data_IF_589866259759
#
_entry.id   IF_589866259759
#
_cell.length_a   1.000
_cell.length_b   1.000
_cell.length_c   1.000
_cell.angle_alpha   90.00
_cell.angle_beta   90.00
_cell.angle_gamma   90.00
#
_symmetry.space_group_name_H-M   'P 1'
#
loop_
_entity.id
_entity.type
_entity.pdbx_description
1 polymer ?
#
# COMPACT_ATOMS: atom_id res chain seq x y z
N UNK A 1 9.93 -26.22 -32.45
CA UNK A 1 8.91 -24.95 -32.09
C UNK A 1 9.14 -24.74 -31.04
N UNK A 2 10.08 -23.30 -30.68
CA UNK A 2 10.23 -22.57 -29.79
C UNK A 2 9.05 -22.00 -29.86
N UNK A 3 8.11 -22.25 -29.10
CA UNK A 3 6.77 -20.90 -28.41
C UNK A 3 7.34 -20.84 -27.29
N UNK A 4 8.22 -19.31 -27.58
CA UNK A 4 8.50 -18.56 -26.23
C UNK A 4 7.37 -18.19 -25.29
N UNK A 5 7.75 -18.44 -24.11
CA UNK A 5 6.48 -18.32 -22.56
C UNK A 5 6.58 -17.07 -22.80
N UNK A 6 6.01 -16.09 -22.89
CA UNK A 6 5.63 -14.53 -23.25
C UNK A 6 5.54 -14.59 -21.75
N UNK A 7 6.04 -14.45 -20.18
CA UNK A 7 6.06 -14.34 -19.08
C UNK A 7 5.28 -12.98 -19.33
N UNK A 8 3.98 -13.10 -18.49
CA UNK A 8 3.12 -11.40 -18.62
C UNK A 8 3.43 -10.56 -17.59
N UNK A 9 5.20 -10.15 -17.23
CA UNK A 9 5.35 -9.19 -16.64
C UNK A 9 5.69 -7.86 -17.36
N UNK A 10 5.22 -7.32 -18.56
CA UNK A 10 5.70 -6.35 -19.08
C UNK A 10 3.89 -5.42 -18.59
N UNK A 11 3.96 -4.83 -17.58
CA UNK A 11 3.01 -4.04 -17.31
C UNK A 11 3.71 -2.86 -17.78
N UNK A 12 3.43 -1.88 -19.28
CA UNK A 12 3.62 -1.02 -19.29
C UNK A 12 3.49 0.49 -18.42
N UNK A 13 4.24 1.08 -17.81
CA UNK A 13 3.59 2.30 -16.83
C UNK A 13 3.03 1.90 -16.00
N UNK A 14 3.35 1.66 -14.45
CA UNK A 14 2.82 1.95 -13.12
C UNK A 14 1.31 1.63 -13.01
N UNK A 15 1.32 0.17 -13.40
CA UNK A 15 0.01 -0.32 -12.93
C UNK A 15 -0.40 -1.34 -12.15
N UNK A 16 -0.21 -2.06 -11.37
CA UNK A 16 0.36 -3.15 -10.77
C UNK A 16 -1.13 -4.27 -10.29
N UNK A 17 -0.74 -5.64 -10.78
CA UNK A 17 -2.10 -6.63 -10.28
C UNK A 17 -2.40 -6.91 -8.67
N UNK A 18 -3.54 -6.49 -8.41
CA UNK A 18 -4.09 -5.96 -7.28
C UNK A 18 -4.05 -7.60 -6.22
N UNK A 19 -3.91 -8.54 -6.95
CA UNK A 19 -4.24 -10.13 -6.49
C UNK A 19 -2.66 -10.51 -5.91
N UNK A 20 -1.77 -10.21 -7.05
CA UNK A 20 -0.33 -10.80 -6.50
C UNK A 20 0.32 -9.75 -5.48
N UNK A 21 0.29 -8.45 -5.79
CA UNK A 21 0.06 -7.20 -4.46
C UNK A 21 -0.43 -7.44 -3.41
N UNK A 22 -1.65 -8.24 -3.02
CA UNK A 22 -2.10 -8.26 -2.00
C UNK A 22 -1.34 -9.64 -1.28
N UNK A 23 -0.70 -10.90 -2.05
CA UNK A 23 -0.11 -11.55 -1.66
C UNK A 23 1.18 -11.57 -1.13
N UNK A 24 1.69 -10.30 -1.34
CA UNK A 24 3.02 -9.72 -0.89
C UNK A 24 2.85 -8.99 0.34
N UNK A 25 2.32 -8.73 0.64
CA UNK A 25 1.01 -7.71 1.88
C UNK A 25 1.49 -8.82 3.41
N UNK A 26 2.03 -8.01 4.30
CA UNK A 26 1.84 -8.40 5.67
C UNK A 26 0.68 -8.74 6.22
N UNK A 27 -0.34 -8.52 6.03
CA UNK A 27 -1.62 -8.75 6.48
C UNK A 27 -2.52 -9.17 5.88
N UNK A 28 -3.72 -9.75 6.51
CA UNK A 28 -4.65 -10.91 5.96
C UNK A 28 -5.82 -10.32 4.80
N UNK A 29 -5.61 -10.92 3.67
CA UNK A 29 -6.09 -10.75 2.25
C UNK A 29 -7.21 -9.92 2.54
N UNK A 30 -8.37 -10.64 3.00
CA UNK A 30 -9.58 -10.80 3.70
C UNK A 30 -10.16 -8.65 4.18
N UNK A 31 -9.11 -8.39 5.02
CA UNK A 31 -8.97 -6.77 5.62
C UNK A 31 -8.81 -6.00 3.93
N UNK A 32 -8.35 -6.10 3.54
CA UNK A 32 -7.45 -5.22 2.61
C UNK A 32 -8.62 -4.79 1.45
N UNK A 33 -8.86 -6.37 0.77
CA UNK A 33 -10.17 -6.42 -0.13
C UNK A 33 -10.99 -5.57 0.51
N UNK A 34 -11.53 -5.10 1.41
CA UNK A 34 -12.47 -4.25 1.65
C UNK A 34 -12.23 -2.94 1.62
N UNK A 35 -11.18 -2.59 2.01
CA UNK A 35 -10.87 -0.77 1.68
C UNK A 35 -10.72 -0.75 0.21
N UNK A 36 -9.92 -1.73 -0.52
CA UNK A 36 -10.00 -1.34 -2.26
C UNK A 36 -11.16 -1.54 -2.68
N UNK A 37 -12.64 -2.19 -2.20
CA UNK A 37 -13.60 -2.54 -2.91
C UNK A 37 -14.85 -1.03 -3.32
N UNK A 38 -14.72 -0.98 -4.17
CA UNK A 38 -15.94 0.13 -4.88
C UNK A 38 -17.32 -0.40 -5.60
N UNK A 39 -17.99 0.47 -4.33
CA UNK A 39 -19.35 0.16 -4.64
C UNK A 39 -19.44 0.27 -6.50
N UNK A 40 -19.35 -1.19 -7.34
CA UNK A 40 -19.86 -0.98 -8.60
C UNK A 40 -21.73 -1.41 -8.60
N UNK A 41 -21.61 -1.48 -10.14
CA UNK A 41 -23.56 -1.60 -10.23
C UNK A 41 -23.61 -3.13 -9.58
N UNK A 42 -22.95 -3.66 -9.67
CA UNK A 42 -23.30 -5.51 -9.16
C UNK A 42 -22.38 -5.37 -7.78
N UNK A 43 -22.02 -4.26 -6.95
CA UNK A 43 -21.79 -4.59 -5.78
C UNK A 43 -20.12 -4.30 -5.50
N UNK A 44 -19.28 -5.00 -4.53
CA UNK A 44 -18.40 -4.05 -4.18
C UNK A 44 -17.41 -5.05 -4.64
N UNK A 45 -16.75 -5.10 -5.98
CA UNK A 45 -15.90 -4.87 -6.88
C UNK A 45 -14.64 -4.52 -6.41
N UNK A 46 -13.74 -5.31 -6.97
CA UNK A 46 -11.53 -5.12 -6.32
C UNK A 46 -11.15 -4.89 -7.49
N UNK A 47 -10.62 -3.82 -8.22
CA UNK A 47 -9.99 -3.99 -9.65
C UNK A 47 -8.71 -4.81 -9.51
N UNK A 48 -9.04 -5.37 -11.05
CA UNK A 48 -7.88 -6.33 -11.40
C UNK A 48 -6.34 -5.69 -11.28
N UNK A 49 -6.45 -4.28 -11.51
CA UNK A 49 -4.77 -3.53 -11.63
C UNK A 49 -5.01 -2.49 -10.94
N UNK A 50 -4.06 -2.20 -10.37
CA UNK A 50 -4.31 -0.21 -9.56
C UNK A 50 -3.03 0.46 -10.24
N UNK A 51 -2.88 1.64 -9.87
CA UNK A 51 -1.45 2.19 -10.26
C UNK A 51 -1.22 2.18 -9.20
N UNK A 52 0.65 3.02 -9.42
CA UNK A 52 1.73 2.28 -8.47
C UNK A 52 1.26 3.52 -6.76
N UNK A 53 0.97 4.47 -7.47
CA UNK A 53 -0.26 5.34 -5.94
C UNK A 53 -0.78 4.50 -5.00
N UNK A 54 -1.62 4.23 -5.74
CA UNK A 54 -2.59 2.85 -5.12
C UNK A 54 -1.97 1.95 -4.69
N UNK A 55 -1.52 1.31 -5.12
CA UNK A 55 -0.77 0.22 -4.29
C UNK A 55 0.47 0.51 -3.30
N UNK A 56 1.23 1.59 -3.03
CA UNK A 56 1.38 1.79 -1.90
C UNK A 56 0.68 2.59 -1.05
N UNK A 57 -0.55 3.08 -1.48
CA UNK A 57 -1.38 3.44 0.04
C UNK A 57 -2.07 2.39 0.28
N UNK A 58 -1.88 0.63 -0.13
CA UNK A 58 -2.77 -0.45 -0.16
C UNK A 58 -1.60 -0.98 0.71
N UNK A 59 -0.34 -0.46 0.22
CA UNK A 59 0.74 -1.66 1.16
C UNK A 59 1.07 -0.85 2.67
N UNK A 60 1.07 0.82 2.77
CA UNK A 60 1.07 1.30 3.52
C UNK A 60 0.10 1.00 4.72
N UNK A 61 -1.22 0.82 4.39
CA UNK A 61 -2.71 0.32 5.08
C UNK A 61 -2.22 -0.74 5.46
N UNK A 62 -1.67 -1.75 5.04
CA UNK A 62 -1.95 -3.04 5.25
C UNK A 62 -0.25 -3.61 6.69
N UNK A 63 1.05 -2.49 5.87
CA UNK A 63 2.21 -2.72 7.00
C UNK A 63 1.34 -2.01 8.38
N UNK A 64 0.42 -0.72 8.37
CA UNK A 64 -0.27 -0.27 9.28
C UNK A 64 -0.76 -1.34 10.03
N UNK A 65 -1.91 -2.40 9.18
CA UNK A 65 -2.67 -3.10 10.11
C UNK A 65 -1.56 -4.62 10.40
N UNK A 66 -0.68 -4.47 10.23
CA UNK A 66 0.43 -5.75 10.76
C UNK A 66 0.85 -5.33 12.15
N UNK A 67 1.14 -3.85 11.96
CA UNK A 67 1.98 -3.32 13.08
C UNK A 67 0.25 -2.90 14.58
N UNK A 68 -0.28 -3.36 14.17
CA UNK A 68 -1.46 -3.15 15.36
C UNK A 68 -2.57 -2.00 14.94
N UNK A 69 -2.42 -1.31 14.07
CA UNK A 69 -3.20 0.36 13.87
C UNK A 69 -4.75 -0.11 13.40
N UNK A 70 -5.46 0.23 14.51
CA UNK A 70 -6.97 -0.17 14.40
C UNK A 70 -7.47 0.74 13.38
N UNK A 71 -7.07 1.60 12.89
CA UNK A 71 -7.45 3.22 11.81
C UNK A 71 -6.67 2.75 10.65
N UNK A 72 -6.38 1.47 10.69
CA UNK A 72 -5.96 1.63 8.83
C UNK A 72 -6.34 1.89 7.99
N UNK A 73 -7.62 1.86 7.84
CA UNK A 73 -8.36 2.74 6.92
C UNK A 73 -8.52 4.44 6.97
N UNK A 74 -8.30 4.94 7.64
CA UNK A 74 -7.85 5.93 7.76
C UNK A 74 -6.20 6.35 7.18
N UNK A 75 -5.27 5.70 7.39
CA UNK A 75 -4.12 5.57 6.88
C UNK A 75 -4.38 5.61 5.29
N UNK A 76 -5.32 4.63 5.10
CA UNK A 76 -5.56 4.39 3.39
C UNK A 76 -6.05 5.75 2.76
N UNK A 77 -6.64 6.17 3.73
CA UNK A 77 -7.68 7.25 3.04
C UNK A 77 -6.19 8.83 3.20
N UNK A 78 -5.75 8.66 4.21
CA UNK A 78 -4.84 9.86 3.99
C UNK A 78 -3.67 9.62 3.08
N UNK A 79 -3.12 8.79 2.89
CA UNK A 79 -1.89 8.25 1.74
C UNK A 79 -2.77 8.18 0.52
N UNK A 80 -3.51 8.12 0.06
CA UNK A 80 -4.40 7.85 -1.06
C UNK A 80 -4.40 9.42 -1.47
N UNK A 81 -4.93 10.69 -0.02
CA UNK A 81 -5.32 12.27 -0.77
C UNK A 81 -3.29 12.86 -0.98
N UNK A 82 -2.34 12.22 -0.78
CA UNK A 82 -1.02 12.58 -1.41
C UNK A 82 -0.88 12.75 -2.67
N UNK A 83 -1.62 11.26 -3.12
CA UNK A 83 -1.25 10.84 -4.51
C UNK A 83 0.39 10.50 -4.76
N UNK A 84 0.93 11.02 -5.98
CA UNK A 84 2.19 10.86 -6.01
C UNK A 84 3.42 11.39 -5.44
N UNK A 85 3.15 12.41 -4.27
CA UNK A 85 3.54 13.60 -3.29
C UNK A 85 3.94 12.42 -2.12
N UNK A 86 3.61 10.73 -2.46
CA UNK A 86 3.66 9.79 -1.23
C UNK A 86 4.98 9.89 -0.47
N UNK A 87 5.79 9.80 -1.72
CA UNK A 87 7.45 9.76 -1.59
C UNK A 87 8.25 10.22 -0.59
N UNK A 88 8.09 11.62 0.03
CA UNK A 88 8.35 12.55 0.68
C UNK A 88 7.58 12.84 2.13
N UNK A 89 6.63 11.84 2.32
CA UNK A 89 5.61 11.74 3.77
C UNK A 89 6.31 10.53 4.70
N UNK A 90 6.02 10.44 5.80
CA UNK A 90 6.10 8.94 6.37
C UNK A 90 4.44 8.67 7.43
N UNK A 91 4.23 7.98 7.64
CA UNK A 91 3.24 7.06 8.40
C UNK A 91 3.86 7.00 9.78
N UNK A 92 3.35 7.81 11.05
CA UNK A 92 3.76 7.74 11.92
C UNK A 92 2.57 7.00 13.13
N UNK A 93 2.64 5.83 13.19
CA UNK A 93 2.10 5.00 14.02
C UNK A 93 2.40 5.44 15.76
N UNK A 94 1.36 5.90 16.99
CA UNK A 94 1.24 6.19 18.15
C UNK A 94 0.51 5.12 19.06
N UNK A 95 0.81 4.64 20.14
CA UNK A 95 -0.05 3.90 20.71
C UNK A 95 -1.53 4.47 21.16
N UNK A 96 -2.37 4.37 21.14
CA UNK A 96 -3.78 4.94 21.49
C UNK A 96 -3.65 6.30 20.72
N UNK A 97 -3.21 6.59 19.70
CA UNK A 97 -3.41 7.99 19.16
C UNK A 97 -3.83 7.47 17.48
N UNK A 98 -4.63 8.53 16.82
CA UNK A 98 -4.88 8.62 15.42
C UNK A 98 -3.42 8.06 14.81
N UNK A 99 -3.60 7.93 13.37
CA UNK A 99 -2.64 7.78 12.69
C UNK A 99 -1.76 9.45 12.39
N UNK A 100 -0.69 9.40 11.57
CA UNK A 100 -0.63 11.03 11.54
C UNK A 100 0.46 10.53 10.20
N UNK A 101 0.52 11.91 9.11
CA UNK A 101 1.13 11.87 7.71
C UNK A 101 1.98 12.74 8.29
N UNK A 102 3.02 12.59 8.30
CA UNK A 102 4.02 13.78 8.55
C UNK A 102 5.03 13.61 7.46
N UNK A 103 5.58 14.75 6.80
CA UNK A 103 6.72 15.06 5.66
C UNK A 103 7.70 13.94 6.63
N UNK A 104 8.96 13.29 5.56
CA UNK A 104 10.07 13.03 6.25
C UNK A 104 10.64 13.65 6.61
N UNK A 105 10.95 14.47 5.73
CA UNK A 105 12.49 15.72 5.89
C UNK A 105 11.91 16.22 7.22
N UNK A 106 12.66 16.38 8.55
CA UNK A 106 13.13 16.76 9.63
C UNK A 106 12.55 16.05 10.65
N UNK A 107 11.97 14.70 10.28
CA UNK A 107 11.18 14.04 11.51
C UNK A 107 12.19 13.39 12.11
N UNK A 108 11.85 13.58 13.46
CA UNK A 108 12.76 13.01 14.51
C UNK A 108 11.94 11.86 15.35
N UNK A 109 12.23 9.80 15.21
CA UNK A 109 11.62 9.64 15.73
C UNK A 109 11.56 9.35 17.39
N UNK A 110 10.53 9.37 17.51
CA UNK A 110 10.42 9.64 19.26
C UNK A 110 8.84 8.17 19.46
N UNK A 111 9.53 7.36 20.12
CA UNK A 111 8.59 6.06 20.58
C UNK A 111 7.33 5.84 19.69
N UNK A 112 7.56 5.67 18.70
CA UNK A 112 6.45 5.45 17.19
C UNK A 112 7.08 4.76 16.19
N UNK A 113 5.96 3.91 15.41
CA UNK A 113 6.51 2.99 14.57
C UNK A 113 6.10 3.41 13.45
N UNK A 114 7.23 3.71 12.65
CA UNK A 114 7.13 4.84 11.34
C UNK A 114 7.16 3.95 10.02
N UNK A 115 6.57 4.18 9.24
CA UNK A 115 6.18 3.41 7.83
C UNK A 115 6.21 4.19 6.88
N UNK A 116 8.03 4.59 6.15
CA UNK A 116 8.33 4.80 4.84
C UNK A 116 7.58 4.67 3.76
N UNK A 117 6.78 5.84 3.66
CA UNK A 117 6.08 5.65 2.34
C UNK A 117 6.99 5.66 0.88
N UNK A 118 8.45 6.19 0.61
CA UNK A 118 9.52 5.88 -0.13
C UNK A 118 10.37 4.16 -0.26
N UNK A 119 10.58 3.98 0.98
CA UNK A 119 10.79 2.45 1.25
C UNK A 119 9.64 1.84 1.16
N UNK A 120 8.55 1.62 1.02
CA UNK A 120 7.41 0.60 0.87
C UNK A 120 7.16 1.03 -0.87
N UNK A 121 7.24 2.17 -1.54
CA UNK A 121 6.97 2.58 -2.74
C UNK A 121 8.51 1.48 -3.64
N UNK A 122 9.36 1.43 -3.20
CA UNK A 122 10.70 0.82 -3.31
C UNK A 122 10.66 -1.10 -3.03
N UNK A 123 9.75 -1.24 -2.10
CA UNK A 123 9.32 -2.51 -2.29
C UNK A 123 7.96 -3.18 -2.91
N UNK A 124 7.19 -2.36 -3.48
CA UNK A 124 6.26 -2.41 -4.39
C UNK A 124 6.88 -2.46 -5.83
N UNK A 125 7.52 -1.78 -5.98
CA UNK A 125 8.26 -1.93 -7.25
C UNK A 125 9.14 -3.24 -7.20
N UNK A 126 9.85 -3.80 -6.70
CA UNK A 126 10.97 -4.96 -6.72
C UNK A 126 10.17 -5.94 -6.24
N UNK A 127 8.92 -6.08 -6.51
CA UNK A 127 8.16 -7.00 -6.21
C UNK A 127 8.23 -7.93 -4.89
N UNK A 128 8.67 -7.68 -4.50
CA UNK A 128 9.54 -8.53 -2.92
C UNK A 128 8.43 -8.36 -1.84
N UNK A 129 8.37 -9.41 -1.09
CA UNK A 129 7.77 -9.33 0.13
C UNK A 129 7.44 -7.98 0.91
N UNK A 130 6.67 -7.61 1.40
CA UNK A 130 6.60 -6.10 1.93
C UNK A 130 6.28 -6.26 3.58
N UNK A 131 7.08 -5.78 4.53
CA UNK A 131 7.61 -6.41 5.66
C UNK A 131 7.92 -5.32 6.99
N UNK A 132 7.34 -4.07 6.20
CA UNK A 132 7.41 -2.83 7.03
C UNK A 132 6.33 -2.88 8.10
#
# INVERSE_FOLDING_TARGET
MVGSTRSPHDAPDGWFDTADLIARLPAPSASLRGVLSTKGPDGREVPTSIPLHHAVVLAAAACARSRGAKRFKTVYEHVRALGDRQREYLVVLRPGKPPEIVRAAGFTSAAAIVLDLAEIRADVLAGTPITH
#
